data_IF_649675354949
#
_entry.id   IF_649675354949
#
_cell.length_a   1.000
_cell.length_b   1.000
_cell.length_c   1.000
_cell.angle_alpha   90.00
_cell.angle_beta   90.00
_cell.angle_gamma   90.00
#
_symmetry.space_group_name_H-M   'P 1'
#
loop_
_entity.id
_entity.type
_entity.pdbx_description
1 polymer ?
#
# COMPACT_ATOMS: atom_id res chain seq x y z
N UNK A 1 20.94 -14.15 -24.75
CA UNK A 1 20.08 -13.28 -25.69
C UNK A 1 20.51 -12.64 -24.50
N UNK A 2 20.28 -10.93 -25.38
CA UNK A 2 20.07 -9.64 -24.47
C UNK A 2 18.91 -9.60 -24.43
N UNK A 3 18.16 -9.83 -23.34
CA UNK A 3 17.13 -10.00 -22.80
C UNK A 3 17.32 -8.24 -22.53
N UNK A 4 15.91 -7.58 -23.32
CA UNK A 4 15.86 -6.04 -22.79
C UNK A 4 15.37 -5.83 -21.42
N UNK A 5 15.91 -4.82 -20.85
CA UNK A 5 15.00 -4.29 -19.48
C UNK A 5 14.95 -3.18 -19.09
N UNK A 6 14.05 -2.62 -18.07
CA UNK A 6 13.49 -1.85 -18.08
C UNK A 6 14.48 -1.01 -16.73
N UNK A 7 15.25 0.24 -16.68
CA UNK A 7 15.43 1.23 -15.18
C UNK A 7 14.30 1.86 -15.38
N UNK A 8 13.93 1.37 -13.82
CA UNK A 8 12.93 2.98 -13.09
C UNK A 8 13.46 3.35 -12.27
N UNK A 9 13.51 4.94 -12.26
CA UNK A 9 13.69 5.74 -11.38
C UNK A 9 12.45 6.10 -10.60
N UNK A 10 12.24 5.73 -9.59
CA UNK A 10 11.21 6.24 -8.92
C UNK A 10 11.03 8.54 -8.71
N UNK A 11 9.92 8.60 -9.33
CA UNK A 11 9.94 10.15 -9.72
C UNK A 11 8.19 10.92 -9.35
N UNK A 12 7.58 11.71 -8.75
CA UNK A 12 6.78 12.40 -8.40
C UNK A 12 6.17 13.20 -9.27
N UNK A 13 4.71 13.24 -9.26
CA UNK A 13 3.92 13.82 -10.02
C UNK A 13 5.23 15.18 -10.69
N UNK A 14 5.37 15.85 -9.99
CA UNK A 14 6.83 16.98 -10.91
C UNK A 14 7.62 16.87 -11.46
N UNK A 15 8.00 15.07 -11.56
CA UNK A 15 9.34 15.27 -12.17
C UNK A 15 10.33 15.05 -11.35
N UNK A 16 10.12 14.99 -10.06
CA UNK A 16 11.53 15.41 -9.15
C UNK A 16 11.73 13.67 -8.38
N UNK A 17 12.77 13.73 -8.35
CA UNK A 17 13.60 11.98 -8.36
C UNK A 17 12.98 12.15 -6.88
N UNK A 18 12.51 11.24 -6.31
CA UNK A 18 11.78 10.43 -4.65
C UNK A 18 13.06 10.45 -3.62
N UNK A 19 12.91 10.61 -2.86
CA UNK A 19 14.32 9.66 -1.94
C UNK A 19 13.42 8.66 -1.36
N UNK A 20 14.15 7.35 -2.09
CA UNK A 20 12.95 6.21 -1.45
C UNK A 20 13.42 5.45 -0.20
N UNK A 21 14.49 6.11 0.62
CA UNK A 21 15.36 5.92 2.36
C UNK A 21 13.85 6.70 3.26
N UNK A 22 13.26 7.74 2.25
CA UNK A 22 12.34 8.44 3.19
C UNK A 22 11.01 7.97 3.74
N UNK A 23 10.61 8.48 4.94
CA UNK A 23 9.24 7.40 5.59
C UNK A 23 8.58 7.82 4.63
N UNK A 24 8.07 8.48 3.90
CA UNK A 24 7.18 8.71 2.91
C UNK A 24 7.12 7.86 1.65
N UNK A 25 8.06 7.49 1.56
CA UNK A 25 8.47 7.34 -0.07
C UNK A 25 9.13 5.98 -0.03
N UNK A 26 9.33 4.97 1.28
CA UNK A 26 9.80 3.36 1.59
C UNK A 26 8.51 2.68 0.86
N UNK A 27 7.42 2.51 0.52
CA UNK A 27 6.86 1.76 -0.59
C UNK A 27 7.17 1.15 -1.94
N UNK A 28 7.41 2.67 -2.57
CA UNK A 28 8.47 2.78 -3.69
C UNK A 28 9.77 2.58 -4.28
N UNK A 29 10.26 1.68 -2.63
CA UNK A 29 12.06 1.23 -2.35
C UNK A 29 12.13 0.22 -3.64
N UNK A 30 13.13 0.48 -4.45
CA UNK A 30 13.79 -1.00 -5.43
C UNK A 30 13.27 -2.51 -5.13
N UNK A 31 13.79 -2.64 -3.55
CA UNK A 31 13.76 -3.80 -3.12
C UNK A 31 12.41 -4.22 -2.69
N UNK A 32 11.71 -3.48 -2.35
CA UNK A 32 10.27 -3.84 -1.95
C UNK A 32 9.45 -4.18 -3.18
N UNK A 33 9.28 -3.12 -4.14
CA UNK A 33 8.99 -3.16 -5.25
C UNK A 33 8.97 -4.46 -6.17
N UNK A 34 10.41 -4.76 -5.99
CA UNK A 34 11.13 -5.97 -6.97
C UNK A 34 10.61 -6.98 -6.12
N UNK A 35 10.72 -7.53 -4.90
CA UNK A 35 9.65 -8.61 -4.26
C UNK A 35 8.46 -8.81 -4.32
N UNK A 36 7.66 -7.90 -4.35
CA UNK A 36 6.18 -8.23 -4.79
C UNK A 36 6.14 -8.06 -6.47
N UNK A 37 6.94 -7.55 -7.54
CA UNK A 37 6.32 -7.76 -8.74
C UNK A 37 6.66 -9.05 -9.23
N UNK A 38 7.85 -9.35 -8.17
CA UNK A 38 8.64 -11.09 -8.36
C UNK A 38 7.47 -12.14 -8.56
N UNK A 39 6.55 -12.03 -7.17
CA UNK A 39 5.68 -12.44 -6.99
C UNK A 39 4.55 -12.22 -7.44
N UNK A 40 3.77 -11.17 -8.01
CA UNK A 40 2.60 -10.77 -9.01
C UNK A 40 3.21 -11.51 -10.43
N UNK A 41 4.19 -11.51 -10.90
CA UNK A 41 4.27 -12.30 -12.17
C UNK A 41 4.49 -13.36 -11.98
N UNK A 42 4.84 -14.16 -10.67
CA UNK A 42 5.40 -15.59 -10.66
C UNK A 42 7.08 -16.03 -11.00
N UNK A 43 7.45 -14.85 -11.51
CA UNK A 43 8.65 -15.35 -11.87
C UNK A 43 9.83 -14.13 -10.25
N UNK A 44 10.63 -15.34 -10.25
CA UNK A 44 11.72 -14.57 -9.20
C UNK A 44 12.93 -13.72 -9.79
N UNK A 45 13.14 -13.56 -10.88
CA UNK A 45 13.78 -13.05 -12.35
C UNK A 45 13.26 -11.93 -12.50
N UNK A 46 11.94 -11.75 -12.43
CA UNK A 46 11.15 -10.68 -13.26
C UNK A 46 11.59 -9.49 -12.88
N UNK A 47 11.81 -8.62 -11.81
CA UNK A 47 12.75 -7.61 -11.18
C UNK A 47 14.05 -7.85 -10.49
N UNK A 48 14.82 -6.99 -10.07
CA UNK A 48 15.69 -6.89 -9.00
C UNK A 48 16.01 -5.08 -8.41
N UNK A 49 16.66 -4.84 -7.61
CA UNK A 49 17.02 -3.71 -6.84
C UNK A 49 18.17 -3.96 -7.53
N UNK A 50 19.01 -2.30 -8.04
CA UNK A 50 20.47 -2.67 -8.40
C UNK A 50 20.71 -1.19 -8.12
N UNK A 51 22.07 -0.65 -7.95
CA UNK A 51 22.83 0.44 -7.91
C UNK A 51 23.08 1.21 -9.46
N UNK A 52 23.17 2.23 -10.23
CA UNK A 52 23.33 2.70 -11.01
C UNK A 52 24.13 4.26 -10.78
N UNK A 53 25.20 4.52 -11.35
CA UNK A 53 25.51 5.64 -11.21
C UNK A 53 25.26 6.61 -12.24
N UNK A 54 24.61 7.42 -11.79
CA UNK A 54 23.76 8.39 -12.92
C UNK A 54 24.74 10.10 -12.24
N UNK A 55 25.59 10.83 -13.01
CA UNK A 55 25.67 12.18 -13.03
C UNK A 55 27.05 11.98 -11.57
N UNK A 56 27.62 11.04 -11.34
CA UNK A 56 28.72 10.51 -10.39
C UNK A 56 27.61 10.25 -8.69
N UNK A 57 26.43 10.19 -9.06
CA UNK A 57 26.02 9.49 -7.83
C UNK A 57 25.00 8.31 -8.16
N UNK A 58 25.28 7.61 -7.11
CA UNK A 58 24.81 6.24 -6.96
C UNK A 58 23.40 6.38 -6.68
N UNK A 59 22.77 5.77 -7.57
CA UNK A 59 20.95 6.02 -7.19
C UNK A 59 20.33 4.33 -7.17
N UNK A 60 19.87 4.01 -6.36
CA UNK A 60 18.91 3.14 -6.26
C UNK A 60 18.16 2.85 -6.97
N UNK A 61 17.90 1.80 -7.81
CA UNK A 61 17.02 1.77 -9.24
C UNK A 61 15.98 0.24 -9.08
N UNK A 62 14.98 0.29 -9.82
CA UNK A 62 14.60 -0.97 -10.02
C UNK A 62 14.91 -1.47 -11.61
N UNK A 63 15.55 -2.54 -11.42
CA UNK A 63 15.82 -2.92 -12.95
C UNK A 63 14.59 -4.01 -13.24
N UNK A 64 13.50 -3.78 -14.26
CA UNK A 64 12.64 -5.26 -14.39
C UNK A 64 13.19 -5.74 -16.05
N UNK A 65 12.27 -6.84 -16.30
CA UNK A 65 12.59 -7.24 -18.03
C UNK A 65 11.27 -6.30 -18.47
N UNK A 66 11.76 -6.25 -19.92
CA UNK A 66 11.52 -5.38 -20.78
C UNK A 66 10.20 -6.02 -21.46
N UNK A 67 8.76 -5.79 -21.41
CA UNK A 67 7.43 -6.44 -21.70
C UNK A 67 7.13 -5.70 -22.99
N UNK A 68 7.32 -6.16 -24.36
CA UNK A 68 6.76 -5.63 -25.36
C UNK A 68 5.00 -5.92 -25.63
N UNK A 69 4.36 -5.73 -24.46
CA UNK A 69 3.17 -5.90 -24.48
C UNK A 69 2.36 -5.01 -24.59
N UNK A 70 0.55 -4.88 -24.95
CA UNK A 70 -0.29 -4.04 -25.04
C UNK A 70 -0.56 -3.92 -23.70
N UNK A 71 -1.45 -2.45 -23.46
CA UNK A 71 -1.90 -2.57 -22.29
C UNK A 71 -3.44 -3.36 -22.10
N UNK A 72 -3.27 -3.57 -21.15
CA UNK A 72 -4.66 -4.43 -20.64
C UNK A 72 -5.58 -3.73 -20.31
N UNK A 73 -6.52 -3.84 -20.45
CA UNK A 73 -8.18 -2.92 -20.76
C UNK A 73 -8.63 -3.54 -19.23
N UNK A 74 -8.44 -2.84 -18.11
CA UNK A 74 -9.22 -3.23 -16.75
C UNK A 74 -10.07 -2.39 -16.01
N UNK A 75 -10.92 -1.57 -17.25
CA UNK A 75 -11.86 -1.07 -17.49
C UNK A 75 -13.32 -2.00 -17.45
N UNK A 76 -12.65 -3.20 -18.36
CA UNK A 76 -13.65 -3.98 -18.50
C UNK A 76 -13.71 -5.53 -17.30
N UNK A 77 -14.84 -5.55 -16.72
CA UNK A 77 -15.09 -5.90 -15.46
C UNK A 77 -14.65 -7.25 -15.42
N UNK A 78 -15.11 -8.35 -16.65
CA UNK A 78 -14.62 -9.71 -16.72
C UNK A 78 -12.67 -9.47 -16.81
N UNK A 79 -12.22 -8.84 -17.42
CA UNK A 79 -10.81 -8.90 -17.27
C UNK A 79 -10.16 -8.14 -15.67
N UNK A 80 -10.80 -7.66 -15.46
CA UNK A 80 -10.12 -6.91 -14.10
C UNK A 80 -10.32 -8.05 -12.89
N UNK A 81 -11.24 -8.61 -12.89
CA UNK A 81 -11.57 -9.90 -12.46
C UNK A 81 -10.87 -11.15 -12.95
N UNK A 82 -10.28 -11.51 -13.77
CA UNK A 82 -9.02 -11.79 -14.47
C UNK A 82 -7.59 -12.09 -13.57
N UNK A 83 -7.69 -10.72 -14.17
CA UNK A 83 -6.43 -9.44 -13.56
C UNK A 83 -5.98 -9.68 -11.53
N UNK A 84 -7.20 -9.64 -11.04
CA UNK A 84 -7.58 -9.75 -9.69
C UNK A 84 -7.33 -11.18 -9.12
N UNK A 85 -8.05 -12.14 -9.57
CA UNK A 85 -8.18 -13.35 -9.39
C UNK A 85 -6.55 -13.90 -9.62
N UNK A 86 -5.92 -13.59 -10.93
CA UNK A 86 -4.87 -14.26 -11.16
C UNK A 86 -3.36 -13.52 -9.58
N UNK A 87 -3.65 -12.11 -9.17
CA UNK A 87 -3.21 -11.58 -8.39
C UNK A 87 -3.32 -12.30 -7.06
N UNK A 88 -4.67 -12.72 -6.75
CA UNK A 88 -5.05 -13.14 -5.50
C UNK A 88 -4.36 -14.85 -5.19
N UNK A 89 -4.12 -15.94 -6.78
CA UNK A 89 -3.58 -16.86 -7.07
C UNK A 89 -1.72 -16.63 -6.21
N UNK A 90 -1.67 -15.45 -6.62
CA UNK A 90 0.16 -15.01 -6.31
C UNK A 90 0.51 -14.46 -4.95
N UNK A 91 -1.13 -14.74 -4.22
CA UNK A 91 -0.52 -14.36 -2.80
C UNK A 91 -0.59 -12.63 -2.84
N UNK A 92 -0.79 -11.91 -3.94
CA UNK A 92 -0.87 -10.87 -3.25
C UNK A 92 -1.68 -10.04 -3.97
N UNK A 93 -1.65 -8.39 -3.53
CA UNK A 93 -3.47 -7.58 -3.98
C UNK A 93 -2.62 -6.47 -4.38
N UNK A 94 -2.98 -5.91 -5.34
CA UNK A 94 -2.72 -4.05 -6.37
C UNK A 94 -3.86 -3.53 -5.51
N UNK A 95 -3.51 -1.95 -4.89
CA UNK A 95 -4.08 -0.87 -4.55
C UNK A 95 -4.64 -0.46 -6.25
N UNK A 96 -4.29 -0.05 -7.03
CA UNK A 96 -3.73 0.51 -8.36
C UNK A 96 -4.31 -0.16 -9.81
N UNK A 97 -5.32 -1.80 -9.46
CA UNK A 97 -4.99 -2.49 -10.59
C UNK A 97 -5.37 -1.74 -11.89
N UNK A 98 -6.53 -0.48 -11.10
CA UNK A 98 -7.41 -0.09 -12.41
C UNK A 98 -6.57 1.26 -13.19
N UNK A 99 -5.34 1.09 -13.26
CA UNK A 99 -4.57 2.33 -13.73
C UNK A 99 -3.88 1.51 -15.08
N UNK A 100 -4.57 2.46 -16.15
CA UNK A 100 -3.60 1.90 -17.22
C UNK A 100 -2.59 1.98 -17.47
N UNK A 101 -1.87 0.84 -18.09
CA UNK A 101 -0.46 0.93 -18.03
C UNK A 101 0.17 0.02 -16.91
N UNK A 102 -0.16 -0.29 -15.81
CA UNK A 102 0.28 -1.48 -14.93
C UNK A 102 0.13 -2.75 -14.87
N UNK A 103 -0.71 -3.33 -16.16
CA UNK A 103 -0.80 -4.22 -16.47
C UNK A 103 -0.78 -4.48 -17.87
N UNK A 104 0.26 -5.31 -18.79
CA UNK A 104 0.24 -5.37 -20.06
C UNK A 104 -0.12 -7.14 -20.22
N UNK A 105 -0.70 -6.84 -21.56
CA UNK A 105 -1.06 -8.73 -21.85
C UNK A 105 0.10 -9.11 -23.24
N UNK A 106 0.83 -9.85 -23.33
CA UNK A 106 1.45 -10.23 -24.45
C UNK A 106 1.08 -12.10 -24.79
N UNK A 107 0.97 -12.36 -25.34
CA UNK A 107 0.52 -13.80 -25.93
C UNK A 107 -0.07 -14.19 -25.06
N UNK A 108 -1.29 -13.66 -24.67
CA UNK A 108 -2.23 -14.00 -23.22
C UNK A 108 -1.84 -14.25 -21.99
N UNK A 109 -0.66 -13.82 -21.89
CA UNK A 109 -0.25 -13.96 -20.39
C UNK A 109 -0.24 -12.13 -20.19
N UNK A 110 -0.57 -12.11 -18.72
CA UNK A 110 -0.47 -10.72 -18.45
C UNK A 110 0.98 -10.79 -17.15
N UNK A 111 1.48 -9.67 -17.41
CA UNK A 111 2.60 -8.72 -16.80
C UNK A 111 1.77 -7.62 -15.99
N UNK A 112 2.34 -7.65 -14.55
CA UNK A 112 2.19 -6.53 -13.37
C UNK A 112 3.28 -5.69 -13.96
N UNK A 113 3.56 -4.54 -14.44
CA UNK A 113 4.77 -4.10 -14.47
C UNK A 113 5.01 -2.64 -13.15
N UNK A 114 3.98 -2.02 -12.65
CA UNK A 114 4.04 -1.70 -11.60
C UNK A 114 3.94 -2.10 -10.69
N UNK A 115 4.34 -1.79 -9.28
CA UNK A 115 4.23 -2.64 -8.14
C UNK A 115 4.83 -1.52 -6.73
N UNK A 116 4.91 -0.41 -7.04
CA UNK A 116 4.79 0.46 -5.76
C UNK A 116 3.66 0.21 -4.52
N UNK A 117 1.91 -0.03 -5.38
CA UNK A 117 0.94 -0.32 -4.67
C UNK A 117 0.76 -2.06 -4.44
N UNK A 118 1.52 -2.73 -5.07
CA UNK A 118 1.16 -4.22 -4.35
C UNK A 118 1.59 -4.20 -3.23
N UNK A 119 0.79 -5.68 -2.43
CA UNK A 119 0.86 -5.46 -1.01
C UNK A 119 0.55 -7.21 -1.05
N UNK A 120 0.78 -7.45 -0.04
CA UNK A 120 -0.16 -9.15 0.48
C UNK A 120 -1.19 -9.07 0.04
N UNK A 121 -2.18 -10.21 0.00
CA UNK A 121 -3.27 -10.50 -0.09
C UNK A 121 -3.93 -10.88 1.39
N UNK A 122 -5.40 -10.65 1.37
CA UNK A 122 -5.86 -11.74 3.21
C UNK A 122 -5.44 -12.37 3.74
N UNK A 123 -5.61 -13.18 2.43
CA UNK A 123 -5.24 -14.90 2.86
C UNK A 123 -3.49 -14.62 3.21
N UNK A 124 -2.75 -14.44 2.35
CA UNK A 124 -1.29 -14.24 2.70
C UNK A 124 -1.12 -13.57 3.82
N UNK A 125 -1.71 -12.91 4.12
CA UNK A 125 -1.49 -12.15 5.63
C UNK A 125 -1.81 -12.36 6.93
N UNK A 126 -2.67 -13.70 6.81
CA UNK A 126 -3.09 -14.99 8.17
C UNK A 126 -1.63 -15.19 8.33
N UNK A 127 -0.94 -15.73 6.89
CA UNK A 127 0.02 -16.33 7.35
C UNK A 127 1.81 -15.78 7.26
N UNK A 128 1.28 -14.55 7.73
CA UNK A 128 3.09 -13.45 7.47
C UNK A 128 2.70 -12.14 8.02
N UNK A 129 2.85 -11.67 8.52
CA UNK A 129 2.91 -10.20 9.27
C UNK A 129 3.50 -9.18 7.99
N UNK A 130 2.42 -8.06 7.84
CA UNK A 130 3.06 -6.98 6.74
C UNK A 130 4.21 -6.01 7.72
N UNK A 131 4.89 -5.65 6.08
CA UNK A 131 5.98 -5.10 6.83
C UNK A 131 5.11 -3.34 7.76
N UNK A 132 6.53 -2.69 8.12
CA UNK A 132 6.12 -1.39 8.36
C UNK A 132 5.69 -0.56 7.25
N UNK A 133 6.70 -1.03 6.18
CA UNK A 133 6.27 0.28 5.00
C UNK A 133 4.67 -0.06 4.31
N UNK A 134 4.29 -1.49 4.38
CA UNK A 134 3.10 -1.90 3.66
C UNK A 134 2.40 -0.85 4.58
N UNK A 135 1.91 -0.71 5.71
CA UNK A 135 1.41 -0.55 6.97
C UNK A 135 0.94 0.99 6.37
N UNK A 136 2.34 1.68 6.25
CA UNK A 136 2.21 3.06 6.15
C UNK A 136 2.15 3.36 4.67
N UNK A 137 2.31 2.72 3.42
CA UNK A 137 1.61 2.57 2.31
C UNK A 137 -0.24 2.93 2.48
N UNK A 138 -0.61 1.68 3.19
CA UNK A 138 -2.05 1.91 3.14
C UNK A 138 -2.63 2.36 4.50
N UNK A 139 -1.80 3.31 5.16
CA UNK A 139 -2.25 4.49 5.77
C UNK A 139 -2.57 5.57 5.41
N UNK A 140 -1.25 6.10 4.13
CA UNK A 140 -1.66 7.19 3.20
C UNK A 140 -2.64 7.15 2.64
N UNK A 141 -3.06 5.60 1.78
CA UNK A 141 -3.92 4.92 0.98
C UNK A 141 -5.67 5.61 1.58
N UNK A 142 -5.78 4.85 2.35
CA UNK A 142 -6.69 5.19 3.26
C UNK A 142 -7.26 6.67 3.51
N UNK A 143 -6.26 7.81 4.21
CA UNK A 143 -6.24 8.75 4.55
C UNK A 143 -6.75 9.85 3.01
N UNK A 144 -6.10 9.86 2.16
CA UNK A 144 -6.36 10.00 0.82
C UNK A 144 -7.98 9.68 0.54
N UNK A 145 -8.10 8.75 0.03
CA UNK A 145 -9.34 8.27 0.23
C UNK A 145 -10.69 9.12 1.25
N UNK A 146 -10.38 9.21 2.15
CA UNK A 146 -11.13 9.66 3.26
C UNK A 146 -11.24 11.43 2.88
N UNK A 147 -9.86 11.89 2.21
CA UNK A 147 -9.90 13.62 2.07
C UNK A 147 -11.30 13.79 0.97
N UNK A 148 -10.70 12.52 -0.08
CA UNK A 148 -11.56 12.85 -1.11
C UNK A 148 -13.16 12.59 -0.37
N UNK A 149 -13.40 11.54 0.08
CA UNK A 149 -14.97 11.08 0.17
C UNK A 149 -15.50 13.01 1.17
N UNK A 150 -14.85 13.10 2.17
CA UNK A 150 -15.14 14.31 2.71
C UNK A 150 -15.35 15.73 1.32
N UNK A 151 -14.49 15.29 0.48
CA UNK A 151 -15.17 16.90 -0.61
C UNK A 151 -15.71 16.23 -1.29
N UNK A 152 -15.85 15.02 -1.61
CA UNK A 152 -17.19 14.90 -2.53
C UNK A 152 -18.51 14.88 -1.66
N UNK A 153 -18.43 14.70 -0.28
CA UNK A 153 -20.01 15.27 0.35
C UNK A 153 -19.64 16.54 0.40
N UNK A 154 -19.09 17.29 0.57
CA UNK A 154 -19.51 18.91 0.26
C UNK A 154 -19.44 18.93 -0.49
N UNK A 155 -19.59 18.59 -1.82
CA UNK A 155 -19.71 18.76 -3.09
C UNK A 155 -20.84 18.29 -3.61
N UNK A 156 -21.47 17.36 -2.50
CA UNK A 156 -22.52 16.62 -2.83
C UNK A 156 -22.75 15.88 -3.89
N UNK A 157 -21.29 15.38 -4.23
CA UNK A 157 -21.22 14.04 -5.36
C UNK A 157 -21.79 13.21 -4.91
N UNK A 158 -22.86 12.06 -5.38
CA UNK A 158 -23.19 11.00 -4.66
C UNK A 158 -22.17 9.95 -5.41
N UNK A 159 -22.36 9.75 -6.64
CA UNK A 159 -21.26 8.76 -7.03
C UNK A 159 -19.95 8.30 -6.72
N UNK A 160 -19.50 9.94 -6.26
CA UNK A 160 -17.85 10.24 -5.69
C UNK A 160 -17.94 9.65 -4.22
N UNK A 161 -18.80 9.57 -3.22
CA UNK A 161 -19.28 9.42 -2.08
C UNK A 161 -19.64 8.03 -2.00
N UNK A 162 -20.56 7.71 -2.95
CA UNK A 162 -20.53 5.68 -3.05
C UNK A 162 -19.28 5.57 -3.40
N UNK A 163 -18.05 5.57 -4.48
CA UNK A 163 -16.90 4.95 -4.77
C UNK A 163 -16.10 5.17 -3.48
N UNK A 164 -15.89 6.23 -2.93
CA UNK A 164 -14.66 6.07 -1.93
C UNK A 164 -14.83 5.45 -0.80
N UNK A 165 -16.28 5.24 -0.33
CA UNK A 165 -16.66 4.57 0.65
C UNK A 165 -16.36 2.74 0.18
N UNK A 166 -16.96 2.47 -1.20
CA UNK A 166 -16.46 1.41 -1.35
C UNK A 166 -15.03 1.47 -1.00
N UNK A 167 -13.70 1.67 -1.61
CA UNK A 167 -12.70 2.03 -1.67
C UNK A 167 -12.18 1.55 -0.11
N UNK A 168 -12.40 2.59 0.90
CA UNK A 168 -12.41 2.58 2.13
C UNK A 168 -13.08 1.18 2.44
N UNK A 169 -13.68 0.58 2.53
CA UNK A 169 -14.64 -0.66 2.72
C UNK A 169 -13.51 -2.10 2.34
N UNK A 170 -13.36 -1.66 0.81
CA UNK A 170 -12.31 -3.08 0.56
C UNK A 170 -11.11 -2.69 1.16
N UNK A 171 -10.29 -1.69 1.50
CA UNK A 171 -9.00 -1.60 1.93
C UNK A 171 -8.82 -2.34 3.76
N UNK A 172 -10.31 -2.05 4.37
CA UNK A 172 -10.32 -2.16 5.96
C UNK A 172 -10.49 -3.67 5.46
N UNK A 173 -11.01 -4.29 4.82
CA UNK A 173 -11.28 -5.77 4.81
C UNK A 173 -10.34 -6.17 4.34
N UNK A 174 -9.40 -5.82 3.04
CA UNK A 174 -8.00 -6.11 3.37
C UNK A 174 -6.85 -6.28 4.57
N UNK A 175 -7.02 -5.27 4.91
CA UNK A 175 -6.15 -5.14 6.11
C UNK A 175 -6.64 -6.25 7.23
N UNK A 176 -8.07 -6.54 7.29
CA UNK A 176 -8.74 -7.24 8.60
C UNK A 176 -8.90 -6.34 9.58
N UNK A 177 -9.10 -4.92 9.66
CA UNK A 177 -9.80 -4.72 10.76
C UNK A 177 -11.52 -4.47 10.34
N UNK A 178 -11.78 -5.44 11.16
CA UNK A 178 -13.52 -5.61 11.19
C UNK A 178 -13.68 -4.01 11.84
N UNK A 179 -14.22 -3.33 11.46
CA UNK A 179 -15.55 -2.36 11.89
C UNK A 179 -15.71 -2.41 13.24
N UNK A 180 -14.48 -1.95 14.66
CA UNK A 180 -14.98 -1.61 15.76
C UNK A 180 -15.96 -1.38 15.86
N UNK A 181 -16.68 -1.61 15.95
CA UNK A 181 -18.12 -1.09 16.55
C UNK A 181 -17.79 -1.02 18.23
N UNK A 182 -18.22 -0.05 18.42
CA UNK A 182 -18.18 0.76 20.30
C UNK A 182 -18.30 -0.07 21.08
N UNK A 183 -17.39 -1.26 21.46
CA UNK A 183 -17.53 -2.04 22.36
C UNK A 183 -19.44 -1.32 23.50
N UNK A 184 -20.25 -2.14 23.36
CA UNK A 184 -21.25 -1.46 24.22
C UNK A 184 -20.91 -1.23 26.06
N UNK A 185 -20.90 -0.01 26.14
CA UNK A 185 -20.51 0.52 27.10
C UNK A 185 -19.95 -0.36 28.28
N UNK A 186 -18.74 -0.92 28.56
CA UNK A 186 -17.74 -1.06 29.38
C UNK A 186 -18.18 -0.46 31.01
N UNK A 187 -18.93 -0.61 31.57
CA UNK A 187 -19.67 0.25 32.58
C UNK A 187 -18.22 -0.07 33.64
N UNK A 188 -17.23 0.56 34.19
CA UNK A 188 -16.36 0.70 34.92
C UNK A 188 -17.59 0.94 36.05
N UNK A 189 -17.25 -0.44 36.74
CA UNK A 189 -17.55 -0.34 38.20
C UNK A 189 -16.52 -0.03 38.84
N UNK A 190 -16.84 1.00 39.55
CA UNK A 190 -16.10 2.15 40.87
C UNK A 190 -16.56 0.93 41.83
N UNK A 191 -15.20 0.20 42.21
CA UNK A 191 -15.00 -0.30 43.27
C UNK A 191 -15.29 0.68 44.38
N UNK A 192 -16.13 0.34 45.50
CA UNK A 192 -16.21 1.22 46.84
C UNK A 192 -15.08 1.55 48.04
N UNK A 193 -14.66 2.80 48.20
CA UNK A 193 -13.26 2.66 49.00
C UNK A 193 -13.46 1.85 50.21
N UNK A 194 -12.52 0.68 50.37
CA UNK A 194 -12.35 -0.06 51.40
C UNK A 194 -11.61 1.61 52.31
N UNK A 195 -11.74 1.19 53.66
CA UNK A 195 -11.40 2.66 54.52
C UNK A 195 -9.98 2.00 55.17
N UNK A 196 -8.88 3.02 55.26
CA UNK A 196 -7.44 2.88 55.62
C UNK A 196 -6.16 2.35 55.51
N UNK A 197 -5.26 2.95 54.19
CA UNK A 197 -4.26 3.53 55.86
C UNK A 197 -3.54 4.25 54.49
N UNK A 198 -3.50 5.86 54.77
CA UNK A 198 -2.76 6.42 54.80
C UNK A 198 -0.96 6.22 54.45
N UNK A 199 -0.33 6.33 53.07
CA UNK A 199 0.73 7.70 53.14
C UNK A 199 1.20 8.59 51.79
N UNK A 200 0.81 9.83 52.28
CA UNK A 200 0.89 10.77 51.13
C UNK A 200 2.73 10.88 50.85
N UNK A 201 3.09 11.53 49.70
CA UNK A 201 3.22 12.85 49.29
C UNK A 201 3.25 13.44 48.10
N UNK A 202 2.17 14.15 46.98
CA UNK A 202 2.59 14.88 46.15
C UNK A 202 3.87 16.08 46.30
N UNK A 203 4.67 16.45 45.58
CA UNK A 203 4.90 17.50 45.13
C UNK A 203 5.79 17.66 44.12
N UNK A 204 4.93 18.72 43.02
CA UNK A 204 5.46 19.51 42.10
C UNK A 204 6.09 20.58 42.25
N UNK A 205 6.83 20.61 41.19
CA UNK A 205 7.61 21.96 40.95
C UNK A 205 9.03 22.38 41.86
N UNK A 206 9.97 22.49 40.45
CA UNK A 206 10.76 23.17 40.05
C UNK A 206 11.48 23.15 39.14
N UNK A 207 11.15 24.30 37.92
CA UNK A 207 11.00 25.92 37.74
C UNK A 207 12.45 26.83 38.55
N UNK A 208 13.41 26.26 37.14
CA UNK A 208 14.35 27.58 36.74
C UNK A 208 15.49 27.53 37.44
N UNK A 209 16.65 27.35 37.49
CA UNK A 209 17.66 28.62 37.33
C UNK A 209 18.51 28.16 35.49
#
# INVERSE_FOLDING_TARGET
LHDDFVVKIPINERGIKVDVNSQEHRNCHPERVSKYLNMANGDKNFSRSAIMNINGKDVTVLVSKYIQGQEFDVEDEDNYRMAEALLKSRGVYMHDINILGNILVKEGVLFFVDGDQIVLSQESRQQRSVSLATRQLEEQIKAHHMIKLKRAETEGNTEDVEYYKSLITDLDALIGEEEQTPAPGRRFKLAAPEEGTLVAKVLKDELKK
#
